data_IF_877481165018
#
_entry.id   IF_877481165018
#
_cell.length_a   1.000
_cell.length_b   1.000
_cell.length_c   1.000
_cell.angle_alpha   90.00
_cell.angle_beta   90.00
_cell.angle_gamma   90.00
#
_symmetry.space_group_name_H-M   'P 1'
#
loop_
_entity.id
_entity.type
_entity.pdbx_description
1 polymer ?
#
# COMPACT_ATOMS: atom_id res chain seq x y z
N UNK A 1 2.46 -10.01 -8.98
CA UNK A 1 2.45 -10.22 -7.27
C UNK A 1 3.22 -9.43 -7.03
N UNK A 2 3.32 -9.43 -5.61
CA UNK A 2 3.60 -8.26 -4.44
C UNK A 2 5.26 -8.15 -4.71
N UNK A 3 5.84 -9.03 -5.24
CA UNK A 3 6.83 -9.46 -5.39
C UNK A 3 7.60 -8.36 -6.03
N UNK A 4 7.03 -8.42 -7.40
CA UNK A 4 7.36 -7.73 -8.72
C UNK A 4 7.03 -6.24 -8.14
N UNK A 5 7.82 -5.53 -8.91
CA UNK A 5 7.49 -3.48 -9.32
C UNK A 5 6.19 -3.39 -10.03
N UNK A 6 5.19 -3.05 -10.05
CA UNK A 6 4.54 -2.55 -10.73
C UNK A 6 4.50 -1.19 -11.04
N UNK A 7 4.72 -1.03 -12.71
CA UNK A 7 4.98 0.06 -13.21
C UNK A 7 3.86 1.06 -13.80
N UNK A 8 3.83 1.69 -13.31
CA UNK A 8 2.57 2.55 -14.14
C UNK A 8 2.43 2.81 -15.90
N UNK A 9 3.79 2.67 -16.10
CA UNK A 9 3.98 2.99 -17.48
C UNK A 9 3.56 1.53 -18.23
N UNK A 10 3.22 0.43 -17.45
CA UNK A 10 2.21 -0.94 -18.06
C UNK A 10 1.17 -0.85 -18.10
N UNK A 11 1.18 -0.24 -16.84
CA UNK A 11 -0.54 -0.20 -16.33
C UNK A 11 -1.43 0.70 -17.32
N UNK A 12 -0.77 1.65 -17.52
CA UNK A 12 -1.49 2.67 -18.85
C UNK A 12 -1.42 2.15 -20.41
N UNK A 13 -0.23 1.24 -20.73
CA UNK A 13 0.20 0.71 -21.64
C UNK A 13 -0.92 -0.21 -22.40
N UNK A 14 -1.28 -0.76 -21.27
CA UNK A 14 -2.63 -1.99 -21.04
C UNK A 14 -3.87 -0.96 -21.36
N UNK A 15 -4.30 -0.55 -21.10
CA UNK A 15 -5.14 0.50 -21.44
C UNK A 15 -5.18 1.41 -22.10
N UNK A 16 -4.20 1.43 -22.97
CA UNK A 16 -3.97 2.07 -24.50
C UNK A 16 -4.03 3.84 -24.17
N UNK A 17 -3.84 3.66 -22.90
CA UNK A 17 -3.18 6.00 -22.89
C UNK A 17 -1.90 5.92 -22.44
N UNK A 18 -2.14 7.04 -22.61
CA UNK A 18 -0.63 7.41 -22.03
C UNK A 18 -0.58 7.41 -20.23
N UNK A 19 0.67 7.71 -20.05
CA UNK A 19 0.80 7.43 -17.98
C UNK A 19 0.09 8.64 -17.78
N UNK A 20 0.19 9.75 -18.41
CA UNK A 20 -0.14 11.03 -17.73
C UNK A 20 -1.99 11.31 -17.72
N UNK A 21 -2.43 10.74 -18.96
CA UNK A 21 -3.77 10.02 -18.64
C UNK A 21 -4.42 9.40 -17.89
N UNK A 22 -3.50 8.12 -17.91
CA UNK A 22 -3.87 6.64 -16.95
C UNK A 22 -3.95 7.56 -15.25
N UNK A 23 -3.17 8.55 -14.83
CA UNK A 23 -2.99 9.34 -13.34
C UNK A 23 -3.94 10.03 -13.03
N UNK A 24 -4.39 10.55 -14.12
CA UNK A 24 -5.46 11.73 -13.96
C UNK A 24 -6.85 10.84 -13.92
N UNK A 25 -7.31 10.10 -14.97
CA UNK A 25 -8.32 9.09 -14.35
C UNK A 25 -8.35 8.22 -13.03
N UNK A 26 -7.14 7.78 -13.01
CA UNK A 26 -7.02 6.75 -11.70
C UNK A 26 -7.20 7.92 -10.36
N UNK A 27 -6.75 8.90 -10.59
CA UNK A 27 -6.57 10.01 -9.17
C UNK A 27 -8.30 10.07 -8.94
N UNK A 28 -9.28 10.66 -10.07
CA UNK A 28 -10.81 10.83 -10.52
C UNK A 28 -11.46 10.33 -9.97
N UNK A 29 -11.33 8.53 -10.10
CA UNK A 29 -12.03 7.57 -10.30
C UNK A 29 -12.16 6.97 -8.54
N UNK A 30 -10.58 6.77 -7.97
CA UNK A 30 -10.18 6.30 -6.99
C UNK A 30 -9.59 7.12 -5.86
N UNK A 31 -9.65 8.68 -5.89
CA UNK A 31 -9.48 9.45 -5.13
C UNK A 31 -7.87 9.17 -4.12
N UNK A 32 -7.30 8.73 -5.02
CA UNK A 32 -5.94 8.86 -4.42
C UNK A 32 -5.21 8.31 -5.74
N UNK A 33 -3.42 8.74 -5.93
CA UNK A 33 -2.73 8.16 -7.09
C UNK A 33 -2.49 6.62 -7.53
N UNK A 34 -2.09 5.92 -8.51
CA UNK A 34 -1.77 4.57 -8.81
C UNK A 34 -0.34 4.01 -7.68
N UNK A 35 0.20 4.92 -7.46
CA UNK A 35 1.36 4.80 -6.44
C UNK A 35 0.96 4.51 -5.33
N UNK A 36 -0.08 5.24 -4.50
CA UNK A 36 -0.54 5.40 -3.31
C UNK A 36 -1.27 4.29 -3.02
N UNK A 37 -1.93 3.85 -3.79
CA UNK A 37 -3.28 2.41 -4.42
C UNK A 37 -2.57 1.12 -4.21
N UNK A 38 -1.59 1.43 -4.72
CA UNK A 38 -0.25 0.25 -5.07
C UNK A 38 0.34 0.23 -3.36
N UNK A 39 0.93 0.81 -2.45
CA UNK A 39 1.54 0.98 -1.55
C UNK A 39 0.60 0.78 -0.72
N UNK A 40 -1.21 1.28 -0.10
CA UNK A 40 -1.97 0.76 0.15
C UNK A 40 -2.30 -1.10 0.80
N UNK A 41 -2.39 -1.16 -0.41
CA UNK A 41 -2.26 -2.95 -0.61
C UNK A 41 -1.00 -3.69 -0.51
N UNK A 42 0.22 -3.09 -0.45
CA UNK A 42 1.55 -4.06 0.05
C UNK A 42 1.43 -3.46 1.66
N UNK A 43 0.67 -2.39 2.08
CA UNK A 43 1.05 -2.64 3.19
C UNK A 43 -0.52 -3.54 3.99
N UNK A 44 -1.19 -3.44 3.44
CA UNK A 44 -2.78 -4.58 4.44
C UNK A 44 -1.65 -5.95 3.87
N UNK A 45 -1.38 -6.04 2.97
CA UNK A 45 -0.39 -7.49 3.12
C UNK A 45 0.78 -7.51 3.94
N UNK A 46 1.35 -6.20 3.96
CA UNK A 46 2.35 -6.68 5.63
C UNK A 46 1.33 -6.76 6.50
N UNK A 47 0.38 -6.63 6.84
CA UNK A 47 -0.18 -6.54 8.34
C UNK A 47 -0.73 -8.21 8.30
N UNK A 48 -0.79 -8.55 7.11
CA UNK A 48 -1.46 -10.21 6.92
C UNK A 48 -0.22 -11.10 7.35
N UNK A 49 0.88 -10.76 7.10
CA UNK A 49 1.99 -11.30 7.16
C UNK A 49 2.50 -11.24 8.84
N UNK A 50 2.67 -10.50 8.91
CA UNK A 50 2.87 -9.92 10.62
C UNK A 50 2.19 -10.39 11.63
N UNK A 51 1.18 -11.31 11.53
CA UNK A 51 -0.05 -11.42 12.45
C UNK A 51 0.03 -13.08 11.53
N UNK A 52 0.76 -13.39 10.15
CA UNK A 52 0.23 -14.61 10.13
C UNK A 52 1.64 -15.40 10.69
N UNK A 53 3.30 -14.55 10.51
CA UNK A 53 4.59 -14.93 10.28
C UNK A 53 5.70 -14.25 11.57
N UNK A 54 6.29 -15.17 11.28
CA UNK A 54 7.20 -14.33 13.02
C UNK A 54 8.39 -13.98 12.12
N UNK A 55 8.17 -13.49 10.61
CA UNK A 55 9.42 -12.57 9.52
C UNK A 55 9.80 -11.72 10.49
N UNK A 56 11.14 -11.35 9.98
CA UNK A 56 11.40 -9.61 10.25
C UNK A 56 11.05 -8.59 9.76
N UNK A 57 10.83 -7.05 10.12
CA UNK A 57 10.04 -6.41 9.68
C UNK A 57 10.68 -5.92 7.89
N UNK A 58 12.12 -6.60 8.09
CA UNK A 58 12.87 -6.62 6.93
C UNK A 58 12.53 -7.73 5.58
N UNK A 59 12.31 -8.51 6.29
CA UNK A 59 12.11 -9.67 5.01
C UNK A 59 10.47 -9.67 5.20
N UNK A 60 9.62 -9.09 5.51
CA UNK A 60 8.22 -8.65 5.53
C UNK A 60 8.02 -7.42 4.63
N UNK A 61 8.95 -6.13 4.33
CA UNK A 61 8.93 -5.37 3.71
C UNK A 61 9.48 -5.95 2.25
N UNK A 62 10.71 -6.71 2.26
CA UNK A 62 10.98 -7.11 0.65
C UNK A 62 9.53 -8.06 0.11
N UNK A 63 9.00 -8.34 0.68
CA UNK A 63 7.78 -10.07 0.86
C UNK A 63 7.09 -9.15 -0.16
N UNK A 64 6.70 -7.86 0.27
CA UNK A 64 5.48 -7.43 -0.39
C UNK A 64 6.04 -6.19 -0.91
N UNK A 65 7.22 -5.75 -1.91
CA UNK A 65 7.81 -5.48 -2.80
C UNK A 65 8.19 -3.90 -2.66
N UNK A 66 8.79 -3.41 -1.24
CA UNK A 66 9.47 -2.42 -0.90
C UNK A 66 10.45 -2.59 -1.44
N UNK A 67 11.63 -1.58 -1.63
CA UNK A 67 13.47 -2.03 -2.36
C UNK A 67 13.74 -1.61 -0.88
N UNK A 68 13.16 -0.68 0.02
CA UNK A 68 13.84 -0.56 1.39
C UNK A 68 12.58 -0.75 2.70
N UNK A 69 13.27 -1.15 3.53
CA UNK A 69 12.87 -0.73 4.97
C UNK A 69 12.43 1.00 5.43
N UNK A 70 13.10 1.27 5.28
CA UNK A 70 12.87 2.72 5.32
C UNK A 70 11.61 2.95 4.56
N UNK A 71 11.36 2.76 3.25
CA UNK A 71 10.00 3.20 2.59
C UNK A 71 9.34 2.50 3.11
N UNK A 72 9.21 1.20 3.49
CA UNK A 72 8.12 0.75 4.01
C UNK A 72 8.02 1.04 5.45
N UNK A 73 8.59 1.37 6.12
CA UNK A 73 8.09 2.26 7.50
C UNK A 73 7.60 3.52 7.08
N UNK A 74 8.31 4.24 6.42
CA UNK A 74 7.02 5.44 6.12
C UNK A 74 6.05 5.51 5.18
N UNK A 75 5.67 4.06 4.42
CA UNK A 75 4.19 3.97 4.00
C UNK A 75 3.44 3.53 4.87
N UNK A 76 3.89 2.81 5.73
CA UNK A 76 3.42 2.21 6.54
C UNK A 76 2.48 3.20 7.97
N UNK A 77 3.60 4.19 8.47
CA UNK A 77 2.95 4.96 8.99
C UNK A 77 1.88 5.93 8.57
N UNK A 78 2.13 6.33 7.22
CA UNK A 78 1.29 7.37 6.58
C UNK A 78 -0.22 7.04 6.35
N UNK A 79 -0.01 5.69 6.27
CA UNK A 79 -1.33 4.74 5.68
C UNK A 79 -2.13 4.05 7.24
N UNK A 80 -1.05 3.39 7.99
CA UNK A 80 -1.84 2.71 9.62
C UNK A 80 -2.01 4.46 10.40
N UNK A 81 -0.93 4.83 10.14
CA UNK A 81 -0.91 5.95 11.61
C UNK A 81 0.10 5.85 12.45
N UNK A 82 1.14 4.61 12.65
CA UNK A 82 1.44 4.08 13.55
C UNK A 82 2.64 3.08 13.04
N UNK A 83 3.94 3.01 13.80
CA UNK A 83 4.80 2.23 13.14
C UNK A 83 4.35 0.37 13.02
N UNK A 84 5.14 -0.24 11.96
CA UNK A 84 4.83 -1.57 12.07
C UNK A 84 5.08 -2.36 13.34
N UNK A 85 6.32 -1.97 14.04
CA UNK A 85 6.47 -2.63 15.60
C UNK A 85 5.22 -2.08 16.24
N UNK A 86 5.04 -0.64 16.33
CA UNK A 86 4.06 -0.72 17.61
C UNK A 86 2.72 -1.34 17.17
N UNK A 87 2.20 -1.31 15.69
CA UNK A 87 0.88 -1.56 15.50
C UNK A 87 1.20 -3.84 15.46
N UNK A 88 2.08 -4.15 15.25
CA UNK A 88 2.32 -5.43 15.37
C UNK A 88 2.17 -5.92 17.24
N UNK A 89 2.40 -4.81 17.92
CA UNK A 89 2.10 -4.95 19.52
C UNK A 89 0.72 -5.16 20.07
N UNK A 90 -0.10 -4.39 19.34
CA UNK A 90 -1.65 -3.78 19.33
C UNK A 90 -2.46 -3.66 17.94
N UNK A 91 -2.39 -4.87 17.24
CA UNK A 91 -3.12 -4.46 16.01
C UNK A 91 -4.51 -4.20 15.67
N UNK A 92 -5.19 -4.56 16.66
CA UNK A 92 -6.48 -4.31 17.06
C UNK A 92 -7.17 -2.22 17.37
N UNK A 93 -5.53 -2.18 17.91
CA UNK A 93 -6.00 -0.71 17.94
C UNK A 93 -5.78 0.01 16.91
N UNK A 94 -5.38 -0.30 15.88
CA UNK A 94 -5.18 0.35 14.33
C UNK A 94 -6.00 -0.33 12.95
N UNK A 95 -6.10 -1.00 13.17
CA UNK A 95 -7.12 -1.91 12.16
C UNK A 95 -8.14 -0.67 11.61
N UNK A 96 -8.83 -0.67 12.27
CA UNK A 96 -9.65 0.71 11.72
C UNK A 96 -9.34 2.16 11.33
N UNK A 97 -8.52 2.30 11.74
CA UNK A 97 -7.29 3.33 10.54
C UNK A 97 -7.32 3.22 9.16
N UNK A 98 -6.79 1.73 9.33
CA UNK A 98 -6.36 1.27 7.98
C UNK A 98 -7.58 1.13 6.68
N UNK A 99 -8.79 0.50 7.66
CA UNK A 99 -10.39 0.35 7.17
C UNK A 99 -10.51 2.13 6.60
N UNK A 100 -10.35 2.90 7.36
CA UNK A 100 -10.81 4.29 6.85
C UNK A 100 -10.43 4.74 6.05
N UNK A 101 -8.90 4.28 5.72
CA UNK A 101 -7.63 5.21 4.32
C UNK A 101 -8.58 4.53 3.35
N UNK A 102 -8.78 3.08 3.20
CA UNK A 102 -9.25 2.45 2.43
C UNK A 102 -10.79 2.56 2.10
N UNK A 103 -11.76 3.16 2.77
CA UNK A 103 -13.42 3.87 2.47
C UNK A 103 -13.08 4.91 1.97
N UNK A 104 -12.26 5.95 2.50
CA UNK A 104 -12.25 6.76 1.91
C UNK A 104 -11.72 7.22 0.49
N UNK A 105 -10.80 6.36 0.42
CA UNK A 105 -10.08 5.94 -0.77
C UNK A 105 -11.39 5.79 -2.21
N UNK A 106 -12.36 4.75 -1.94
CA UNK A 106 -13.51 4.37 -2.37
C UNK A 106 -14.45 5.21 -2.75
N UNK A 107 -15.03 5.91 -1.55
CA UNK A 107 -15.87 7.22 -1.72
C UNK A 107 -15.40 8.25 -2.60
N UNK A 108 -14.31 8.40 -2.69
CA UNK A 108 -13.69 9.76 -3.55
C UNK A 108 -14.19 9.71 -4.94
N UNK A 109 -14.76 7.98 -5.69
CA UNK A 109 -15.21 8.35 -6.80
C UNK A 109 -16.74 8.49 -6.78
#
# INVERSE_FOLDING_TARGET
GYKESIRIEMLAEKCNMSETHFRRLFVEYMNMTPVDYINMIRVQMACELMKKTNDSMDEIAMKVGFTTTSTFNRNFKRIVGTTPYQWKKNPENYESKLLSFHISAEKGW
#
